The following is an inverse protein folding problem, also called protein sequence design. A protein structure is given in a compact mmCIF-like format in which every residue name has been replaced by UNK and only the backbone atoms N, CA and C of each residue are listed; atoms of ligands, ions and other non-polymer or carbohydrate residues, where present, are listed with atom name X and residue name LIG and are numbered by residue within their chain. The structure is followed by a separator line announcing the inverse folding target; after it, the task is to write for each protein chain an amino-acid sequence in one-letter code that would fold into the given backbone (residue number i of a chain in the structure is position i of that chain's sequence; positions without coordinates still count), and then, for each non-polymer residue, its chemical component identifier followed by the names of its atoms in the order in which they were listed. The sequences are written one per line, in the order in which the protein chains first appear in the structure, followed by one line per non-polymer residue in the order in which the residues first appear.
data_IF_605564474407
#
_entry.id   IF_605564474407
#
_cell.length_a   1.000
_cell.length_b   1.000
_cell.length_c   1.000
_cell.angle_alpha   90.00
_cell.angle_beta   90.00
_cell.angle_gamma   90.00
#
_symmetry.space_group_name_H-M   'P 1'
#
loop_
_entity.id
_entity.type
_entity.pdbx_description
1 polymer ?
#
# COMPACT_ATOMS: atom_id res chain seq x y z
N UNK A 1 17.92 -3.37 -9.18
CA UNK A 1 18.29 -3.39 -7.94
C UNK A 1 18.97 -4.76 -7.21
N UNK A 2 19.18 -6.05 -8.22
CA UNK A 2 19.52 -6.83 -7.26
C UNK A 2 19.27 -7.54 -6.68
N UNK A 3 17.50 -7.44 -6.10
CA UNK A 3 16.81 -8.36 -5.34
C UNK A 3 16.49 -9.37 -5.13
N UNK A 4 16.72 -10.27 -4.03
CA UNK A 4 16.02 -11.87 -4.50
C UNK A 4 14.57 -11.81 -3.82
N UNK A 5 13.59 -11.98 -4.93
CA UNK A 5 12.51 -12.26 -4.50
C UNK A 5 12.41 -13.78 -4.94
N UNK A 6 11.44 -14.21 -3.03
CA UNK A 6 11.07 -15.37 -3.08
C UNK A 6 9.01 -14.91 -3.23
N UNK A 7 8.31 -16.10 -3.96
CA UNK A 7 7.47 -16.14 -4.79
C UNK A 7 6.48 -16.94 -3.95
N UNK A 8 5.39 -16.91 -3.48
CA UNK A 8 4.64 -17.85 -2.95
C UNK A 8 2.91 -17.87 -3.32
N UNK A 9 3.38 -18.83 -4.01
CA UNK A 9 1.78 -18.93 -5.02
C UNK A 9 0.99 -19.02 -4.24
N UNK A 10 0.51 -19.66 -3.17
CA UNK A 10 -0.92 -19.34 -2.28
C UNK A 10 -0.37 -18.77 -0.97
N UNK A 11 -0.41 -17.37 -0.74
CA UNK A 11 -0.59 -16.94 0.54
C UNK A 11 -1.93 -17.36 1.49
N UNK A 12 -2.77 -17.91 1.29
CA UNK A 12 -3.61 -18.76 2.19
C UNK A 12 -3.12 -19.48 3.25
N UNK A 13 -2.46 -20.91 2.60
CA UNK A 13 -1.74 -21.20 3.07
C UNK A 13 -0.43 -20.62 3.88
N UNK A 14 -1.35 -20.68 4.80
CA UNK A 14 -0.37 -20.01 6.15
C UNK A 14 0.77 -20.00 6.69
N UNK A 15 0.57 -21.92 6.87
CA UNK A 15 1.56 -22.64 7.37
C UNK A 15 2.61 -22.96 6.19
N UNK A 16 2.57 -23.02 5.13
CA UNK A 16 3.46 -23.32 3.91
C UNK A 16 4.13 -22.28 3.58
N UNK A 17 3.71 -20.93 3.90
CA UNK A 17 4.02 -19.42 4.05
C UNK A 17 4.96 -19.21 4.93
N UNK A 18 4.63 -19.43 5.69
CA UNK A 18 5.58 -19.48 7.25
C UNK A 18 6.66 -20.49 7.19
N UNK A 19 6.60 -21.65 6.51
CA UNK A 19 7.74 -22.90 6.15
C UNK A 19 8.53 -21.58 5.46
N UNK A 20 8.20 -21.08 4.61
CA UNK A 20 9.16 -20.68 3.15
C UNK A 20 9.71 -19.14 3.65
N UNK A 21 9.37 -18.76 4.50
CA UNK A 21 9.51 -17.45 5.50
C UNK A 21 11.34 -18.29 6.11
N UNK A 22 10.80 -19.24 6.86
CA UNK A 22 11.74 -19.95 7.64
C UNK A 22 13.16 -19.84 7.25
N UNK A 23 13.14 -20.22 5.78
CA UNK A 23 14.17 -20.75 4.70
C UNK A 23 15.58 -20.08 4.93
N UNK A 24 15.27 -18.90 4.76
CA UNK A 24 16.05 -17.66 4.34
C UNK A 24 15.77 -16.14 5.37
N UNK A 25 16.72 -15.62 5.93
CA UNK A 25 16.33 -14.24 5.71
C UNK A 25 15.51 -13.43 5.24
N UNK A 26 14.68 -12.67 5.49
CA UNK A 26 13.77 -11.56 4.69
C UNK A 26 14.14 -10.54 4.95
N UNK A 27 14.33 -9.06 3.88
CA UNK A 27 14.28 -8.04 4.51
C UNK A 27 13.03 -7.29 4.26
N UNK A 28 12.17 -7.38 3.07
CA UNK A 28 10.75 -7.02 2.72
C UNK A 28 9.56 -8.02 2.98
N UNK A 29 8.67 -7.30 3.40
CA UNK A 29 7.50 -8.53 3.35
C UNK A 29 6.22 -7.38 2.81
N UNK A 30 6.29 -7.46 1.90
CA UNK A 30 4.27 -6.93 1.20
C UNK A 30 3.89 -7.75 1.41
N UNK A 31 2.34 -7.21 2.15
CA UNK A 31 1.13 -8.34 2.67
C UNK A 31 -0.30 -7.10 2.70
N UNK A 32 -1.24 -7.69 2.74
CA UNK A 32 -2.24 -7.53 3.25
C UNK A 32 -2.79 -7.46 4.41
N UNK A 33 -3.53 -6.42 5.05
CA UNK A 33 -3.98 -6.53 6.56
C UNK A 33 -4.40 -8.21 7.01
N UNK A 34 -4.98 -8.71 6.07
CA UNK A 34 -5.80 -10.47 6.44
C UNK A 34 -4.07 -11.13 6.52
N UNK A 35 -3.51 -10.99 5.56
CA UNK A 35 -2.19 -11.92 5.49
C UNK A 35 -1.39 -11.66 6.67
N UNK A 36 -1.48 -10.41 7.29
CA UNK A 36 -0.17 -10.22 8.54
C UNK A 36 -1.12 -10.53 9.60
N UNK A 37 -2.64 -10.89 10.21
CA UNK A 37 -3.50 -11.21 11.33
C UNK A 37 -3.41 -12.48 11.08
N UNK A 38 -2.83 -12.98 9.87
CA UNK A 38 -3.05 -14.55 9.85
C UNK A 38 -1.46 -14.97 10.07
N UNK A 39 -0.64 -14.53 9.64
CA UNK A 39 0.66 -14.60 10.09
C UNK A 39 1.13 -14.72 11.74
N UNK A 40 0.47 -13.67 12.45
CA UNK A 40 0.82 -13.32 13.94
C UNK A 40 -0.56 -14.19 14.32
N UNK A 41 -1.37 -15.02 14.12
CA UNK A 41 -1.96 -16.08 14.96
C UNK A 41 -1.31 -17.37 14.57
N UNK A 42 -0.34 -17.53 13.76
CA UNK A 42 0.52 -18.95 13.28
C UNK A 42 1.65 -18.80 14.42
N UNK A 43 1.68 -19.82 15.67
CA UNK A 43 2.71 -20.12 16.31
C UNK A 43 3.97 -20.01 15.60
N UNK A 44 4.55 -20.58 15.02
CA UNK A 44 5.33 -21.02 13.97
C UNK A 44 6.43 -19.74 13.90
N UNK A 45 5.32 -18.86 12.75
CA UNK A 45 5.61 -17.59 12.67
C UNK A 45 6.25 -16.52 13.80
N UNK A 46 5.62 -16.06 14.90
CA UNK A 46 6.39 -15.95 16.33
C UNK A 46 7.97 -16.47 16.66
N UNK A 47 7.86 -17.37 16.18
CA UNK A 47 9.49 -17.60 16.57
C UNK A 47 10.57 -17.82 15.62
N UNK A 48 10.12 -17.45 13.85
CA UNK A 48 11.02 -16.59 13.40
C UNK A 48 12.03 -15.65 13.63
N UNK A 49 13.08 -15.55 13.14
CA UNK A 49 14.08 -14.87 13.32
C UNK A 49 13.70 -13.37 12.28
N UNK A 50 13.59 -12.10 12.99
CA UNK A 50 12.77 -11.22 12.34
C UNK A 50 14.14 -9.99 12.37
N UNK A 51 15.26 -10.31 12.57
CA UNK A 51 16.60 -9.42 12.93
C UNK A 51 17.23 -8.64 11.28
N UNK A 52 16.51 -9.51 10.13
CA UNK A 52 17.01 -8.99 9.18
C UNK A 52 15.79 -8.20 8.57
N UNK A 53 14.72 -8.15 9.12
CA UNK A 53 13.43 -7.76 8.90
C UNK A 53 13.56 -6.00 8.63
N UNK A 54 13.20 -5.59 7.64
CA UNK A 54 14.06 -3.87 7.85
C UNK A 54 12.73 -3.41 7.48
N UNK A 55 11.73 -3.79 6.70
CA UNK A 55 10.65 -2.98 6.85
C UNK A 55 9.12 -4.12 5.87
N UNK A 56 7.89 -4.10 6.17
CA UNK A 56 6.71 -4.78 6.35
C UNK A 56 5.85 -3.57 5.67
N UNK A 57 5.62 -3.59 4.48
CA UNK A 57 4.39 -3.44 3.44
C UNK A 57 2.95 -3.36 3.56
N UNK A 58 2.26 -2.56 4.51
CA UNK A 58 0.94 -2.95 3.99
C UNK A 58 0.04 -2.50 2.72
N UNK A 59 -0.45 -3.00 2.21
CA UNK A 59 -1.39 -2.20 0.99
C UNK A 59 -2.17 -3.10 0.63
N UNK A 60 -2.94 -2.42 -0.59
CA UNK A 60 -4.05 -3.37 -1.32
C UNK A 60 -5.15 -3.08 0.00
N UNK A 61 -5.26 -2.70 1.13
CA UNK A 61 -6.76 -2.32 2.13
C UNK A 61 -5.89 -1.63 3.19
N UNK A 62 -6.67 -0.58 3.82
CA UNK A 62 -6.14 -0.43 5.00
C UNK A 62 -6.06 -1.50 6.05
N UNK A 63 -5.09 -0.99 6.67
CA UNK A 63 -3.86 -2.05 7.85
C UNK A 63 -4.77 -1.10 9.26
N UNK A 64 -5.46 -2.06 9.99
CA UNK A 64 -5.69 -1.52 11.60
C UNK A 64 -4.49 -1.36 12.52
N UNK A 65 -4.94 -0.45 13.22
CA UNK A 65 -3.79 -0.09 14.12
C UNK A 65 -3.58 -1.26 15.26
N UNK A 66 -4.88 -2.13 15.63
CA UNK A 66 -4.25 -3.15 16.11
C UNK A 66 -3.41 -4.12 15.66
N UNK A 67 -3.55 -4.73 14.36
CA UNK A 67 -2.75 -5.68 13.96
C UNK A 67 -1.43 -4.93 13.82
N UNK A 68 -1.66 -3.97 13.34
CA UNK A 68 0.09 -2.73 13.24
C UNK A 68 0.67 -2.85 14.56
N UNK A 69 0.13 -2.63 15.86
CA UNK A 69 0.75 -2.75 17.12
C UNK A 69 1.57 -4.16 17.34
N UNK A 70 0.86 -5.08 17.12
CA UNK A 70 0.73 -6.38 17.31
C UNK A 70 1.65 -7.25 16.33
N UNK A 71 1.44 -6.39 15.27
CA UNK A 71 2.96 -6.86 14.51
C UNK A 71 4.41 -6.22 14.95
N UNK A 72 4.36 -5.17 15.26
CA UNK A 72 5.44 -4.39 15.75
C UNK A 72 5.73 -5.30 17.18
N UNK A 73 5.13 -5.51 18.06
CA UNK A 73 5.56 -6.76 19.25
C UNK A 73 5.86 -7.82 18.59
N UNK A 74 5.82 -7.94 17.92
CA UNK A 74 6.67 -9.99 17.68
C UNK A 74 7.56 -9.77 16.39
N UNK A 75 7.72 -8.29 15.92
CA UNK A 75 8.51 -8.46 14.76
C UNK A 75 9.76 -7.40 15.05
N UNK A 76 9.84 -6.36 15.89
CA UNK A 76 9.88 -5.36 15.77
C UNK A 76 10.47 -4.35 14.32
N UNK A 77 9.17 -4.88 13.92
CA UNK A 77 9.32 -3.98 12.65
C UNK A 77 8.32 -3.23 12.48
N UNK A 78 8.28 -1.92 12.09
CA UNK A 78 6.89 -1.21 12.00
C UNK A 78 6.28 -1.43 10.48
N UNK A 79 4.83 -1.24 11.03
CA UNK A 79 4.34 -1.52 9.37
C UNK A 79 3.78 -0.44 8.90
N UNK A 80 4.76 -0.29 7.63
CA UNK A 80 4.55 1.27 7.06
C UNK A 80 3.23 0.81 5.41
N UNK A 81 2.41 1.82 5.67
CA UNK A 81 1.10 1.54 4.78
C UNK A 81 1.22 2.20 3.34
N UNK A 82 0.72 1.93 2.37
CA UNK A 82 0.96 2.98 0.65
C UNK A 82 -0.09 2.37 0.26
N UNK A 83 -0.46 3.18 -0.84
CA UNK A 83 -2.12 3.35 -1.08
C UNK A 83 -1.60 2.73 -3.04
N UNK A 84 -1.86 2.64 -3.32
CA UNK A 84 -2.22 2.64 -4.90
C UNK A 84 -3.06 1.51 -5.71
N UNK A 85 -3.34 1.30 -6.73
CA UNK A 85 -4.07 0.74 -7.60
C UNK A 85 -3.18 0.03 -8.82
N UNK A 86 -4.13 -0.29 -10.13
CA UNK A 86 -3.42 -1.46 -10.61
C UNK A 86 -3.17 -0.34 -11.89
N UNK A 87 -4.31 0.96 -11.82
CA UNK A 87 -3.82 1.76 -12.90
C UNK A 87 -2.73 3.02 -12.67
N UNK A 88 -2.45 2.81 -11.26
CA UNK A 88 -0.97 3.53 -10.45
C UNK A 88 0.08 2.89 -11.03
N UNK A 89 0.75 1.63 -11.44
CA UNK A 89 1.20 0.71 -11.52
C UNK A 89 1.82 0.31 -10.01
N UNK A 90 0.35 -0.09 -9.13
CA UNK A 90 0.50 -0.71 -8.04
C UNK A 90 0.73 0.78 -7.15
N UNK A 91 1.53 1.74 -7.21
CA UNK A 91 1.54 2.13 -5.75
C UNK A 91 1.35 4.22 -6.64
N UNK A 92 0.91 4.61 -5.61
CA UNK A 92 1.05 6.43 -5.65
C UNK A 92 1.63 7.13 -4.59
N UNK A 93 0.90 6.38 -3.38
CA UNK A 93 1.83 6.94 -2.27
C UNK A 93 2.68 5.87 -1.04
N UNK A 94 3.09 6.65 -0.18
CA UNK A 94 3.95 5.77 0.46
C UNK A 94 4.23 6.83 1.85
N UNK A 95 3.64 6.02 3.46
CA UNK A 95 4.67 6.31 4.36
C UNK A 95 6.17 6.54 4.38
N UNK A 96 6.10 7.10 4.77
CA UNK A 96 8.44 7.52 4.97
C UNK A 96 8.45 6.08 5.68
N UNK A 97 9.67 5.15 5.02
CA UNK A 97 10.22 3.85 5.16
C UNK A 97 11.27 4.11 6.51
N UNK A 98 11.82 5.33 6.84
CA UNK A 98 12.18 5.38 8.35
C UNK A 98 11.29 5.20 9.69
N UNK A 99 9.79 5.68 9.17
CA UNK A 99 8.61 5.43 10.46
C UNK A 99 8.91 4.20 10.77
N UNK A 100 8.72 4.96 12.66
CA UNK A 100 9.12 3.30 13.63
C UNK A 100 7.55 3.51 13.64
N UNK A 101 6.63 3.93 13.51
CA UNK A 101 4.98 3.84 14.00
C UNK A 101 4.11 3.98 12.97
N UNK A 102 2.88 3.42 13.15
CA UNK A 102 2.28 3.44 12.09
C UNK A 102 1.24 4.60 12.13
N UNK A 103 0.81 5.25 11.30
CA UNK A 103 0.48 6.81 10.95
C UNK A 103 -0.78 6.56 11.10
N UNK A 104 -1.37 5.21 10.35
CA UNK A 104 -2.85 5.50 9.72
C UNK A 104 -3.18 5.94 8.24
N UNK A 105 -2.04 6.87 7.91
CA UNK A 105 -2.57 7.44 6.36
C UNK A 105 -2.15 6.09 5.06
N UNK A 106 -2.53 6.56 4.08
CA UNK A 106 -1.58 6.20 2.98
C UNK A 106 -0.16 6.99 2.46
N UNK A 107 -0.09 8.11 3.25
CA UNK A 107 1.66 8.04 3.03
C UNK A 107 1.39 9.58 1.98
N UNK A 108 2.40 9.83 2.21
CA UNK A 108 2.97 10.92 1.17
C UNK A 108 3.35 10.67 -0.38
N UNK A 109 2.64 11.87 -1.76
CA UNK A 109 2.92 10.98 -2.93
C UNK A 109 4.57 10.89 -3.19
N UNK A 110 4.36 10.06 -4.06
CA UNK A 110 6.05 9.43 -4.26
C UNK A 110 6.41 10.70 -5.46
N UNK A 111 8.03 10.62 -5.30
CA UNK A 111 8.61 11.47 -6.50
C UNK A 111 7.86 11.67 -7.74
N UNK A 112 7.74 12.51 -8.03
CA UNK A 112 6.77 13.00 -9.55
C UNK A 112 5.49 12.42 -9.54
N UNK A 113 5.06 12.26 -8.59
CA UNK A 113 3.20 11.87 -8.34
C UNK A 113 2.42 13.15 -7.72
N UNK A 114 1.57 14.09 -7.93
CA UNK A 114 0.82 14.42 -7.65
C UNK A 114 -0.95 13.70 -7.29
N UNK A 115 -1.15 14.36 -6.14
CA UNK A 115 -2.16 13.85 -5.32
C UNK A 115 -3.22 15.10 -5.16
N UNK A 116 -4.18 14.82 -5.46
CA UNK A 116 -5.79 16.33 -4.92
C UNK A 116 -6.78 15.44 -4.44
N UNK A 117 -7.37 16.26 -3.87
CA UNK A 117 -8.45 15.43 -3.53
C UNK A 117 -9.61 16.38 -4.24
N UNK A 118 -10.59 16.35 -4.70
CA UNK A 118 -11.64 17.06 -5.83
C UNK A 118 -12.91 16.67 -5.65
N UNK A 119 -14.09 17.72 -6.10
CA UNK A 119 -15.66 16.96 -5.77
C UNK A 119 -15.88 16.39 -7.56
N UNK A 120 -16.97 16.14 -7.40
CA UNK A 120 -18.10 15.30 -8.85
C UNK A 120 -17.71 16.02 -9.90
N UNK A 121 -17.33 17.39 -9.60
CA UNK A 121 -17.27 18.37 -10.73
C UNK A 121 -15.75 18.53 -11.22
N UNK A 122 -14.78 17.70 -10.37
CA UNK A 122 -13.40 17.34 -10.52
C UNK A 122 -12.65 18.74 -10.31
N UNK A 123 -13.12 19.68 -9.18
CA UNK A 123 -12.77 21.40 -9.13
C UNK A 123 -11.77 20.14 -7.71
N UNK A 124 -10.72 20.91 -7.19
CA UNK A 124 -9.34 20.97 -6.20
C UNK A 124 -10.41 21.66 -4.98
N UNK A 125 -10.03 20.97 -4.21
CA UNK A 125 -10.67 21.06 -2.83
C UNK A 125 -9.49 21.31 -1.65
N UNK A 126 -9.78 22.26 -0.64
CA UNK A 126 -8.64 22.79 0.58
C UNK A 126 -8.62 21.43 0.95
N UNK A 127 -7.65 21.59 1.79
CA UNK A 127 -6.87 20.66 3.03
C UNK A 127 -8.05 20.39 4.11
N UNK A 128 -8.05 19.45 4.48
CA UNK A 128 -9.14 19.36 5.46
C UNK A 128 -10.60 18.77 4.95
N UNK A 129 -10.90 18.79 3.76
CA UNK A 129 -12.25 18.68 2.83
C UNK A 129 -12.13 17.34 2.14
N UNK A 130 -13.14 16.44 2.39
CA UNK A 130 -13.62 14.97 1.66
C UNK A 130 -13.91 15.11 0.22
N UNK A 131 -13.20 14.47 -0.48
CA UNK A 131 -13.53 13.85 -1.60
C UNK A 131 -12.75 13.25 -2.39
N UNK A 132 -13.00 12.66 -3.72
CA UNK A 132 -12.26 11.83 -4.52
C UNK A 132 -11.08 12.19 -4.96
N UNK A 133 -9.76 10.90 -3.86
CA UNK A 133 -8.58 10.93 -4.59
C UNK A 133 -8.22 11.11 -5.55
N UNK A 134 -7.54 11.63 -6.40
CA UNK A 134 -7.30 11.84 -7.75
C UNK A 134 -5.61 12.18 -8.02
N UNK A 135 -5.12 11.32 -8.77
CA UNK A 135 -3.35 11.28 -9.01
C UNK A 135 -3.46 11.55 -10.51
N UNK A 136 -1.78 12.37 -10.48
CA UNK A 136 -1.09 12.73 -11.54
C UNK A 136 -0.06 12.29 -11.51
N UNK A 137 0.65 10.96 -12.61
CA UNK A 137 2.03 11.00 -12.46
C UNK A 137 2.61 10.72 -13.74
N UNK A 138 3.33 10.14 -13.78
CA UNK A 138 4.25 9.12 -14.58
C UNK A 138 3.62 7.76 -14.24
N UNK A 139 3.60 7.09 -13.30
CA UNK A 139 2.58 6.06 -12.99
C UNK A 139 1.43 5.98 -13.45
N UNK A 140 0.77 6.87 -13.82
CA UNK A 140 -0.34 6.48 -13.84
C UNK A 140 -0.72 5.75 -15.97
N UNK A 141 -1.59 5.24 -15.36
CA UNK A 141 -1.97 4.31 -17.13
C UNK A 141 -2.30 5.22 -18.38
N UNK A 142 -2.19 5.39 -19.02
CA UNK A 142 -2.44 5.99 -20.73
C UNK A 142 -3.87 5.61 -20.79
N UNK A 143 -4.63 4.66 -20.61
CA UNK A 143 -6.50 4.49 -20.86
C UNK A 143 -6.50 2.97 -20.96
N UNK A 144 -7.35 2.59 -20.55
CA UNK A 144 -8.11 0.99 -20.72
C UNK A 144 -8.14 0.78 -21.42
N UNK A 145 -7.87 -0.58 -22.06
CA UNK A 145 -7.19 -1.29 -23.20
C UNK A 145 -8.78 -1.36 -24.52
N UNK A 146 -9.04 -0.71 -25.63
CA UNK A 146 -10.16 -0.72 -26.09
C UNK A 146 -11.27 -0.19 -25.57
N UNK A 147 -11.30 0.47 -24.66
CA UNK A 147 -11.81 1.36 -23.97
C UNK A 147 -12.04 2.86 -23.54
N UNK A 148 -12.06 3.44 -25.28
CA UNK A 148 -11.54 5.17 -24.98
C UNK A 148 -12.81 5.55 -24.56
N UNK A 149 -13.98 5.46 -24.01
CA UNK A 149 -14.99 6.49 -23.42
C UNK A 149 -14.86 5.53 -21.97
N UNK A 150 -14.51 5.01 -21.52
CA UNK A 150 -13.81 4.42 -19.95
C UNK A 150 -13.11 5.25 -19.40
N UNK A 151 -12.08 5.00 -20.66
CA UNK A 151 -10.46 6.22 -20.42
C UNK A 151 -11.25 7.50 -20.42
N UNK A 152 -11.62 7.75 -20.87
CA UNK A 152 -11.95 9.54 -20.72
C UNK A 152 -13.21 9.64 -19.75
N UNK A 153 -13.71 8.82 -18.73
CA UNK A 153 -14.19 8.97 -17.42
C UNK A 153 -13.64 9.05 -16.49
N UNK A 154 -12.36 7.91 -16.56
CA UNK A 154 -11.48 7.84 -15.73
C UNK A 154 -9.97 9.64 -15.28
N UNK A 155 -10.17 10.41 -16.01
CA UNK A 155 -10.11 11.68 -16.62
C UNK A 155 -10.96 13.21 -16.16
N UNK A 156 -10.33 13.57 -15.31
CA UNK A 156 -10.39 15.05 -15.02
C UNK A 156 -10.05 15.75 -16.36
N UNK A 157 -10.86 16.94 -16.74
CA UNK A 157 -9.46 18.09 -17.80
C UNK A 157 -8.66 18.36 -17.38
N UNK A 158 -8.53 18.37 -15.63
CA UNK A 158 -6.87 19.15 -16.03
C UNK A 158 -5.98 17.63 -15.90
N UNK A 159 -6.37 16.43 -16.53
CA UNK A 159 -5.61 15.33 -16.36
C UNK A 159 -5.46 14.73 -15.12
N UNK A 160 -5.87 14.73 -13.93
CA UNK A 160 -5.97 13.86 -13.25
C UNK A 160 -7.05 12.56 -13.22
N UNK A 161 -6.34 11.17 -12.60
CA UNK A 161 -7.17 10.33 -13.22
C UNK A 161 -7.34 10.14 -11.62
N UNK A 162 -9.30 10.12 -12.18
CA UNK A 162 -10.03 9.45 -11.03
C UNK A 162 -9.81 8.32 -10.19
N UNK A 163 -9.92 7.88 -8.79
CA UNK A 163 -9.62 6.68 -8.40
C UNK A 163 -10.73 5.86 -7.53
N UNK A 164 -11.72 6.45 -7.48
CA UNK A 164 -13.09 6.06 -6.97
C UNK A 164 -12.86 6.04 -5.70
N UNK A 165 -11.37 6.53 -4.71
CA UNK A 165 -10.73 6.06 -3.54
C UNK A 165 -11.70 7.86 -2.89
N UNK A 166 -12.30 7.61 -1.84
CA UNK A 166 -12.31 9.23 -0.83
C UNK A 166 -11.30 9.18 0.13
N UNK A 167 -10.68 10.39 0.23
CA UNK A 167 -9.95 10.65 1.27
C UNK A 167 -10.11 12.44 1.74
N UNK A 168 -8.57 12.53 2.19
CA UNK A 168 -8.66 13.30 3.08
C UNK A 168 -7.38 13.92 2.67
N UNK A 169 -7.19 15.13 3.00
CA UNK A 169 -5.37 15.67 2.96
C UNK A 169 -5.30 16.47 3.96
N UNK A 170 -4.28 16.02 4.72
CA UNK A 170 -3.90 16.83 5.91
C UNK A 170 -2.56 17.88 5.79
N UNK A 171 -2.39 18.65 6.33
CA UNK A 171 -0.97 19.58 6.39
C UNK A 171 -0.05 18.49 6.50
#
# INVERSE_FOLDING_TARGET
WGAHMTLVPNPRDVSKFVETLSKRPFHLLPAVNTLFNALLQNPRFRQLDFSSLLMSQAGGMAASEGTARHWMSVTGCAMIEGWGMSETCAIGTNNPVISREFSGTIGLPLPGITIAIKDDAGNSLPIGASGEICIHGPNVMVGYHNQPEETAKAFTPDGFMRTGDVGIMDE
#
